data_IF_009638972607
#
_entry.id   IF_009638972607
#
_cell.length_a   1.000
_cell.length_b   1.000
_cell.length_c   1.000
_cell.angle_alpha   90.00
_cell.angle_beta   90.00
_cell.angle_gamma   90.00
#
_symmetry.space_group_name_H-M   'P 1'
#
loop_
_entity.id
_entity.type
_entity.pdbx_description
1 polymer ?
#
# COMPACT_ATOMS: atom_id res chain seq x y z
N UNK A 1 -64.12 34.32 48.14
CA UNK A 1 -63.68 33.64 49.51
C UNK A 1 -62.49 32.97 49.61
N UNK A 2 -61.75 33.28 49.23
CA UNK A 2 -60.18 32.69 49.73
C UNK A 2 -60.03 31.20 48.79
N UNK A 3 -59.07 30.61 48.35
CA UNK A 3 -58.10 29.88 48.93
C UNK A 3 -56.91 29.71 47.86
N UNK A 4 -56.31 29.82 48.68
CA UNK A 4 -54.24 29.06 48.07
C UNK A 4 -54.15 28.57 46.72
N UNK A 5 -53.01 29.62 46.23
CA UNK A 5 -51.94 29.06 45.39
C UNK A 5 -51.40 28.43 46.03
N UNK A 6 -50.93 27.27 44.91
CA UNK A 6 -50.32 25.96 45.18
C UNK A 6 -49.00 26.36 44.03
N UNK A 7 -48.21 26.18 44.52
CA UNK A 7 -47.17 26.66 43.03
C UNK A 7 -46.38 25.45 43.04
N UNK A 8 -47.04 23.81 42.43
CA UNK A 8 -46.14 23.36 42.10
C UNK A 8 -45.21 23.31 40.98
N UNK A 9 -43.89 23.26 41.74
CA UNK A 9 -42.87 23.20 40.56
C UNK A 9 -42.33 22.17 39.90
N UNK A 10 -43.14 21.63 38.55
CA UNK A 10 -42.32 20.73 38.06
C UNK A 10 -40.99 20.52 37.18
N UNK A 11 -40.27 20.06 38.06
CA UNK A 11 -39.05 19.57 37.46
C UNK A 11 -38.42 18.85 36.37
N UNK A 12 -38.96 19.38 34.99
CA UNK A 12 -38.48 18.47 34.11
C UNK A 12 -37.14 17.90 34.24
N UNK A 13 -36.96 16.52 34.46
CA UNK A 13 -35.74 15.60 34.63
C UNK A 13 -35.65 15.12 33.27
N UNK A 14 -34.99 16.04 32.35
CA UNK A 14 -33.92 15.48 31.50
C UNK A 14 -33.14 14.06 31.82
N UNK A 15 -33.43 13.19 31.02
CA UNK A 15 -32.56 12.26 31.19
C UNK A 15 -31.30 12.33 29.85
N UNK A 16 -30.93 13.07 30.42
CA UNK A 16 -29.60 12.68 29.51
C UNK A 16 -29.20 11.39 29.45
N UNK A 17 -29.19 10.57 28.85
CA UNK A 17 -28.80 9.21 28.10
C UNK A 17 -26.96 9.77 27.98
N UNK A 18 -26.12 9.63 28.64
CA UNK A 18 -24.61 9.68 28.40
C UNK A 18 -24.38 8.12 27.77
N UNK A 19 -24.89 8.04 26.19
CA UNK A 19 -23.79 7.46 25.75
C UNK A 19 -22.31 7.35 26.34
N UNK A 20 -21.51 6.65 27.27
CA UNK A 20 -20.34 6.37 27.14
C UNK A 20 -19.92 5.79 26.07
N UNK A 21 -19.90 6.38 25.15
CA UNK A 21 -18.71 6.78 23.99
C UNK A 21 -17.27 6.31 24.79
N UNK A 22 -16.89 4.63 24.93
CA UNK A 22 -15.99 4.53 25.22
C UNK A 22 -15.14 4.49 24.01
N UNK A 23 -14.26 5.74 23.54
CA UNK A 23 -12.75 6.13 22.81
C UNK A 23 -11.99 4.85 23.01
N UNK A 24 -11.90 3.74 22.16
CA UNK A 24 -11.56 2.76 22.00
C UNK A 24 -9.84 3.67 21.32
N UNK A 25 -8.87 3.67 22.12
CA UNK A 25 -8.08 4.55 21.73
C UNK A 25 -6.91 2.76 21.83
N UNK A 26 -6.96 2.54 20.34
CA UNK A 26 -5.71 1.38 20.56
C UNK A 26 -4.25 1.97 20.41
N UNK A 27 -3.88 1.94 21.34
CA UNK A 27 -2.21 2.43 21.53
C UNK A 27 -1.44 1.16 20.79
N UNK A 28 -1.31 1.48 19.18
CA UNK A 28 -0.27 0.19 18.43
C UNK A 28 0.97 1.04 18.94
N UNK A 29 1.49 0.28 20.09
CA UNK A 29 3.17 0.84 19.69
C UNK A 29 4.09 -0.35 19.62
N UNK A 30 3.34 -0.42 18.21
CA UNK A 30 4.39 -0.87 17.72
C UNK A 30 5.14 -0.07 15.79
N UNK A 31 5.04 1.10 15.98
CA UNK A 31 5.81 2.02 14.73
C UNK A 31 7.04 2.11 15.70
N UNK A 32 8.37 1.44 15.10
CA UNK A 32 9.48 1.85 14.92
C UNK A 32 9.94 2.97 15.08
N UNK A 33 9.69 4.00 15.86
CA UNK A 33 9.94 4.96 15.90
C UNK A 33 11.78 5.01 15.74
N UNK A 34 11.94 5.35 14.51
CA UNK A 34 13.55 5.68 14.69
C UNK A 34 13.62 7.21 15.22
N UNK A 35 15.13 7.02 15.57
CA UNK A 35 15.06 8.34 16.76
C UNK A 35 14.04 9.25 16.79
N UNK A 36 13.12 9.06 17.37
CA UNK A 36 11.53 9.90 17.89
C UNK A 36 11.32 10.37 16.81
N UNK A 37 11.31 9.97 15.58
CA UNK A 37 10.12 10.60 14.61
C UNK A 37 9.72 9.25 13.73
N UNK A 38 8.03 9.49 13.54
CA UNK A 38 7.25 8.49 12.96
C UNK A 38 7.57 9.38 11.59
N UNK A 39 7.92 8.22 10.24
CA UNK A 39 8.32 8.82 9.07
C UNK A 39 6.51 8.66 8.17
N UNK A 40 5.72 8.37 8.63
CA UNK A 40 4.60 7.85 8.20
C UNK A 40 3.56 8.80 8.75
N UNK A 41 3.40 9.70 9.58
CA UNK A 41 2.86 10.96 10.20
C UNK A 41 3.74 11.93 9.51
N UNK A 42 2.53 12.83 8.87
CA UNK A 42 2.68 14.15 8.18
C UNK A 42 2.22 14.88 7.08
N UNK A 43 2.47 15.42 6.26
CA UNK A 43 1.60 15.97 5.18
C UNK A 43 2.28 16.25 4.05
N UNK A 44 1.48 16.38 2.67
CA UNK A 44 1.66 16.86 1.57
C UNK A 44 2.49 17.77 1.24
N UNK A 45 3.29 18.23 0.73
CA UNK A 45 4.36 19.81 0.62
C UNK A 45 4.71 19.90 -0.84
N UNK A 46 3.88 20.94 -1.31
CA UNK A 46 4.45 21.35 -2.59
C UNK A 46 6.08 21.59 -2.70
N UNK A 47 6.36 21.15 -3.94
CA UNK A 47 7.88 21.03 -3.77
C UNK A 47 8.44 21.10 -5.23
N UNK A 48 8.73 22.47 -6.04
CA UNK A 48 9.29 22.61 -7.42
C UNK A 48 9.71 21.74 -7.25
N UNK A 49 11.34 21.11 -7.05
CA UNK A 49 12.40 19.90 -7.10
C UNK A 49 11.69 18.72 -7.38
N UNK A 50 10.72 17.80 -7.35
CA UNK A 50 9.83 17.02 -7.88
C UNK A 50 9.54 17.07 -9.44
N UNK A 51 9.41 16.39 -10.05
CA UNK A 51 9.51 14.78 -9.75
C UNK A 51 10.86 14.14 -9.09
N UNK A 52 11.48 13.11 -8.74
CA UNK A 52 12.86 13.12 -8.75
C UNK A 52 13.55 12.22 -9.80
N UNK A 53 13.06 12.14 -10.71
CA UNK A 53 12.81 11.66 -12.55
C UNK A 53 12.08 12.16 -13.22
N UNK A 54 12.61 12.48 -14.40
CA UNK A 54 11.45 12.65 -15.53
C UNK A 54 11.05 10.70 -16.52
N UNK A 55 9.42 10.62 -16.43
CA UNK A 55 9.25 9.23 -16.72
C UNK A 55 9.98 8.93 -18.07
N UNK A 56 10.39 10.12 -19.00
CA UNK A 56 10.80 9.43 -20.36
C UNK A 56 12.19 8.68 -20.34
N UNK A 57 13.05 9.48 -19.10
CA UNK A 57 13.84 8.43 -18.98
C UNK A 57 14.12 7.26 -18.24
N UNK A 58 13.20 6.67 -18.17
CA UNK A 58 12.84 5.26 -17.91
C UNK A 58 12.14 4.65 -18.40
N UNK A 59 12.39 3.55 -19.28
CA UNK A 59 12.13 3.32 -20.89
C UNK A 59 11.44 1.93 -20.43
N UNK A 60 11.04 1.80 -19.06
CA UNK A 60 10.19 0.34 -18.78
C UNK A 60 9.14 0.49 -17.57
N UNK A 61 8.37 1.46 -18.02
CA UNK A 61 7.04 1.87 -17.27
C UNK A 61 6.54 0.96 -17.98
N UNK A 62 5.25 0.32 -17.39
CA UNK A 62 4.68 -0.20 -18.07
C UNK A 62 3.56 0.25 -18.52
N UNK A 63 2.33 0.13 -19.57
CA UNK A 63 1.63 1.66 -20.39
C UNK A 63 0.41 1.76 -18.82
N UNK A 64 0.05 1.30 -18.25
CA UNK A 64 -0.80 1.41 -17.34
C UNK A 64 -0.48 2.63 -16.01
N UNK A 65 0.93 3.06 -15.83
CA UNK A 65 1.70 3.70 -15.07
C UNK A 65 2.10 4.85 -15.89
N UNK A 66 2.24 4.82 -16.92
CA UNK A 66 2.96 5.65 -17.57
C UNK A 66 1.61 6.86 -18.47
N UNK A 67 1.54 7.66 -17.16
CA UNK A 67 0.40 8.89 -17.28
C UNK A 67 0.90 9.73 -18.59
N UNK A 68 2.00 10.32 -17.83
CA UNK A 68 2.66 11.57 -18.93
C UNK A 68 2.59 10.75 -20.74
N UNK A 69 3.16 9.66 -21.29
CA UNK A 69 3.24 9.65 -22.19
C UNK A 69 1.91 8.96 -22.57
N UNK A 70 0.87 8.63 -21.77
CA UNK A 70 -0.59 8.12 -22.02
C UNK A 70 -1.35 9.86 -22.24
N UNK A 71 -0.47 11.00 -22.48
CA UNK A 71 -1.26 11.83 -22.77
C UNK A 71 -1.64 13.34 -21.79
N UNK A 72 -1.47 12.37 -19.90
CA UNK A 72 -2.11 13.30 -18.78
C UNK A 72 -1.51 14.75 -19.15
N UNK A 73 -2.27 16.17 -18.89
CA UNK A 73 -1.87 17.10 -19.23
C UNK A 73 -1.41 17.79 -18.54
N UNK A 74 -1.93 17.63 -17.31
CA UNK A 74 -1.89 18.56 -15.82
C UNK A 74 -0.39 18.04 -15.07
N UNK A 75 0.52 18.29 -14.54
CA UNK A 75 1.76 18.51 -14.11
C UNK A 75 2.08 18.51 -12.19
N UNK A 76 0.47 19.22 -11.53
CA UNK A 76 0.52 19.36 -10.13
C UNK A 76 1.08 18.48 -9.14
N UNK A 77 0.25 16.94 -9.70
CA UNK A 77 0.26 15.53 -9.01
C UNK A 77 2.01 15.42 -8.82
N UNK A 78 2.59 15.46 -9.77
CA UNK A 78 4.32 15.28 -9.87
C UNK A 78 4.63 16.12 -8.35
N UNK A 79 4.51 17.51 -7.70
CA UNK A 79 5.30 18.08 -7.47
C UNK A 79 4.89 18.47 -5.89
N UNK A 80 4.52 16.91 -5.49
CA UNK A 80 4.59 17.08 -3.96
C UNK A 80 5.12 15.78 -3.44
N UNK A 81 6.06 16.15 -2.11
CA UNK A 81 6.78 15.19 -1.26
C UNK A 81 6.53 15.20 0.17
N UNK A 82 6.40 14.26 0.60
CA UNK A 82 5.85 13.52 1.77
C UNK A 82 6.98 14.80 2.85
N UNK A 83 6.74 15.40 3.92
CA UNK A 83 6.95 16.01 4.98
C UNK A 83 6.48 15.33 6.23
N UNK A 84 7.71 14.52 7.01
CA UNK A 84 7.18 13.83 8.65
C UNK A 84 7.04 15.26 9.60
N UNK A 85 6.24 14.82 10.21
CA UNK A 85 5.80 16.06 10.90
C UNK A 85 6.84 16.39 12.09
N UNK A 86 7.71 15.17 12.80
CA UNK A 86 8.70 15.45 13.87
C UNK A 86 10.43 15.35 13.11
N UNK A 87 10.77 15.11 11.98
CA UNK A 87 11.66 14.74 11.43
C UNK A 87 11.68 15.51 9.71
N UNK A 88 13.14 15.52 9.50
CA UNK A 88 12.82 15.28 7.70
C UNK A 88 13.22 13.93 7.04
N UNK A 89 12.60 13.92 6.28
CA UNK A 89 12.91 12.84 5.41
C UNK A 89 13.59 12.90 4.43
N UNK A 90 15.21 12.22 4.16
CA UNK A 90 16.44 12.12 3.61
C UNK A 90 15.99 12.06 2.46
N UNK A 91 16.27 12.98 1.31
CA UNK A 91 16.16 12.80 0.06
C UNK A 91 16.57 11.62 -0.46
N UNK A 92 16.51 11.35 -1.36
CA UNK A 92 16.50 9.50 -1.85
C UNK A 92 17.68 9.66 -2.32
N UNK A 93 18.54 9.09 -2.65
CA UNK A 93 19.96 8.78 -3.42
C UNK A 93 19.98 7.17 -3.29
N UNK A 94 19.99 7.48 -5.05
CA UNK A 94 19.81 5.74 -5.87
C UNK A 94 21.56 5.13 -5.91
N UNK A 95 22.46 5.94 -5.82
CA UNK A 95 23.81 5.22 -5.85
C UNK A 95 24.18 5.01 -4.44
N UNK A 96 24.11 5.66 -3.49
CA UNK A 96 23.76 4.89 -2.40
C UNK A 96 23.00 3.83 -1.68
N UNK A 97 21.69 4.04 -2.15
CA UNK A 97 20.67 2.95 -1.93
C UNK A 97 21.47 1.54 -2.75
N UNK A 98 21.71 1.51 -4.21
CA UNK A 98 22.53 0.57 -4.98
C UNK A 98 24.24 0.20 -3.91
N UNK A 99 24.96 0.78 -4.10
CA UNK A 99 25.82 0.87 -2.81
C UNK A 99 25.59 -0.01 -1.45
N UNK A 100 24.46 0.30 -0.76
CA UNK A 100 24.09 -0.45 0.40
C UNK A 100 23.49 -1.94 0.02
N UNK A 101 23.02 -2.36 -1.18
CA UNK A 101 22.71 -2.94 -1.78
C UNK A 101 23.58 -4.14 -1.86
N UNK A 102 24.53 -4.03 -2.03
CA UNK A 102 25.26 -4.33 -3.43
C UNK A 102 26.10 -5.60 -2.40
N UNK A 103 25.53 -6.74 -3.81
CA UNK A 103 25.56 -8.66 -3.73
C UNK A 103 24.01 -8.85 -2.99
N UNK A 104 23.29 -8.08 -2.36
CA UNK A 104 21.48 -8.81 -2.32
C UNK A 104 20.65 -8.27 -3.16
N UNK A 105 19.46 -9.15 -2.34
CA UNK A 105 18.03 -9.13 -3.20
C UNK A 105 17.11 -8.38 -2.53
N UNK A 106 16.54 -7.57 -3.24
CA UNK A 106 15.39 -6.89 -2.52
C UNK A 106 14.17 -7.55 -3.29
N UNK A 107 13.05 -8.33 -3.17
CA UNK A 107 11.96 -8.39 -3.41
C UNK A 107 10.35 -7.80 -3.45
N UNK A 108 9.70 -7.67 -3.86
CA UNK A 108 8.42 -7.09 -3.92
C UNK A 108 7.62 -8.19 -4.39
N UNK A 109 6.73 -8.81 -3.36
CA UNK A 109 5.55 -9.81 -3.21
C UNK A 109 4.12 -9.28 -3.17
N UNK A 110 3.43 -9.49 -4.33
CA UNK A 110 1.94 -9.12 -4.16
C UNK A 110 0.96 -9.34 -5.32
N UNK A 111 0.66 -8.29 -5.13
CA UNK A 111 -0.28 -7.76 -6.37
C UNK A 111 0.34 -6.42 -6.80
N UNK A 112 -0.41 -6.13 -8.14
CA UNK A 112 -0.38 -4.82 -9.22
C UNK A 112 0.42 -3.33 -8.08
N UNK A 113 0.08 -3.38 -6.86
CA UNK A 113 0.32 -2.19 -6.66
C UNK A 113 2.17 -2.83 -6.00
N UNK A 114 2.51 -3.90 -5.77
CA UNK A 114 3.79 -4.07 -5.65
C UNK A 114 4.65 -4.13 -7.01
N UNK A 115 4.20 -4.27 -7.83
CA UNK A 115 4.26 -3.72 -9.60
C UNK A 115 4.38 -2.10 -9.61
N UNK A 116 3.78 -1.99 -8.94
CA UNK A 116 3.55 -0.02 -9.17
C UNK A 116 4.96 0.27 -8.54
N UNK A 117 4.98 -0.03 -7.13
CA UNK A 117 6.13 0.18 -6.27
C UNK A 117 7.56 -0.42 -6.63
N UNK A 118 7.12 -1.62 -7.12
CA UNK A 118 8.85 -1.85 -8.11
C UNK A 118 9.43 -1.20 -9.15
N UNK A 119 8.51 -1.01 -9.97
CA UNK A 119 8.29 -0.08 -11.12
C UNK A 119 9.07 1.46 -10.90
N UNK A 120 8.36 1.94 -10.00
CA UNK A 120 8.94 3.41 -9.55
C UNK A 120 10.62 2.82 -9.41
N UNK A 121 10.61 1.73 -8.10
CA UNK A 121 12.05 2.07 -7.30
C UNK A 121 13.15 1.80 -8.60
N UNK A 122 12.77 0.86 -9.30
CA UNK A 122 13.71 0.83 -10.93
C UNK A 122 13.98 1.68 -11.93
N UNK A 123 12.74 2.42 -11.81
CA UNK A 123 13.25 4.09 -12.57
C UNK A 123 13.94 4.84 -11.35
N UNK A 124 13.86 5.27 -10.50
CA UNK A 124 14.79 5.52 -9.81
C UNK A 124 16.04 5.29 -9.68
N UNK A 125 16.19 4.11 -9.43
CA UNK A 125 17.70 3.13 -9.05
C UNK A 125 18.20 3.63 -10.66
N UNK A 126 17.82 3.34 -11.72
CA UNK A 126 18.41 3.60 -13.24
C UNK A 126 18.49 5.06 -13.50
N UNK A 127 17.95 5.87 -13.11
CA UNK A 127 17.97 7.57 -13.48
C UNK A 127 18.65 7.76 -12.70
N UNK A 128 19.67 7.46 -11.30
CA UNK A 128 20.23 7.62 -10.68
C UNK A 128 21.57 7.21 -10.93
N UNK A 129 21.63 6.00 -11.95
CA UNK A 129 22.78 5.58 -12.16
C UNK A 129 22.61 5.24 -13.80
N UNK A 130 22.79 6.23 -14.42
CA UNK A 130 22.37 6.43 -16.38
C UNK A 130 22.98 5.46 -16.60
N UNK A 131 24.67 5.77 -16.65
CA UNK A 131 25.74 4.58 -17.40
C UNK A 131 25.89 3.09 -16.21
N UNK A 132 25.22 2.93 -15.99
CA UNK A 132 25.28 1.43 -15.43
C UNK A 132 24.66 0.37 -15.89
N UNK A 133 25.02 -0.38 -16.33
CA UNK A 133 24.04 -2.05 -17.21
C UNK A 133 23.23 -2.07 -16.33
N UNK A 134 22.24 -2.48 -16.97
CA UNK A 134 21.07 -3.44 -16.11
C UNK A 134 20.87 -4.54 -17.33
N UNK A 135 19.98 -5.54 -16.50
CA UNK A 135 19.40 -6.34 -16.98
C UNK A 135 18.31 -6.67 -16.31
N UNK A 136 17.21 -6.99 -17.88
CA UNK A 136 15.68 -6.82 -17.03
C UNK A 136 15.26 -8.58 -17.84
N UNK A 137 14.60 -9.66 -16.62
CA UNK A 137 13.94 -11.02 -17.14
C UNK A 137 12.69 -11.27 -16.25
N UNK A 138 11.98 -11.81 -17.48
CA UNK A 138 10.46 -11.86 -16.55
C UNK A 138 10.20 -13.51 -16.77
N UNK A 139 9.98 -14.51 -16.30
CA UNK A 139 9.76 -15.90 -15.94
C UNK A 139 8.02 -16.17 -15.11
N UNK A 140 7.49 -16.11 -15.71
CA UNK A 140 6.09 -16.30 -15.51
C UNK A 140 5.78 -15.12 -14.50
N UNK A 141 5.20 -15.19 -13.21
CA UNK A 141 5.09 -14.51 -12.61
C UNK A 141 6.13 -13.46 -11.75
N UNK A 142 7.48 -13.95 -12.27
CA UNK A 142 8.68 -13.13 -11.56
C UNK A 142 8.94 -12.21 -12.32
N UNK A 143 9.37 -11.58 -11.88
CA UNK A 143 10.55 -10.51 -12.64
C UNK A 143 11.65 -9.70 -11.64
N UNK A 144 13.16 -9.88 -13.01
CA UNK A 144 14.04 -9.85 -12.00
C UNK A 144 14.58 -8.71 -13.12
N UNK A 145 15.25 -7.67 -12.39
CA UNK A 145 15.97 -6.53 -12.83
C UNK A 145 17.41 -6.08 -12.00
N UNK A 146 18.27 -6.39 -12.52
CA UNK A 146 19.58 -6.63 -11.92
C UNK A 146 20.62 -5.24 -12.76
N UNK A 147 21.27 -5.07 -11.51
CA UNK A 147 22.28 -3.83 -11.70
C UNK A 147 23.66 -4.85 -11.42
N UNK A 148 24.09 -5.06 -12.78
CA UNK A 148 25.79 -6.40 -12.33
C UNK A 148 26.86 -5.13 -12.02
N UNK A 149 26.83 -4.00 -12.17
CA UNK A 149 27.78 -3.41 -11.49
C UNK A 149 27.67 -3.07 -9.72
N UNK A 150 26.82 -3.35 -8.97
CA UNK A 150 26.45 -3.60 -8.03
C UNK A 150 26.43 -5.06 -6.97
N UNK A 151 26.16 -6.06 -8.31
CA UNK A 151 25.35 -7.35 -8.10
C UNK A 151 23.95 -7.42 -7.07
N UNK A 152 23.12 -6.58 -7.62
CA UNK A 152 21.86 -6.02 -6.43
C UNK A 152 21.01 -6.08 -7.90
N UNK A 153 19.88 -7.07 -7.21
CA UNK A 153 18.65 -8.08 -8.07
C UNK A 153 17.34 -6.97 -7.40
N UNK A 154 16.83 -6.27 -7.89
CA UNK A 154 15.65 -5.83 -7.15
C UNK A 154 14.26 -7.23 -8.22
N UNK A 155 13.42 -7.59 -7.45
CA UNK A 155 12.58 -9.20 -7.83
C UNK A 155 11.33 -8.62 -7.56
N UNK A 156 10.65 -8.60 -8.58
CA UNK A 156 8.70 -8.63 -8.56
C UNK A 156 8.37 -10.23 -8.65
N UNK A 157 7.71 -10.79 -7.23
CA UNK A 157 6.64 -12.27 -7.72
C UNK A 157 5.19 -11.92 -7.29
N UNK A 158 4.34 -12.03 -8.55
CA UNK A 158 3.22 -11.77 -8.47
C UNK A 158 2.44 -12.55 -7.71
N UNK A 159 1.96 -12.75 -6.44
CA UNK A 159 1.57 -13.43 -5.29
C UNK A 159 -0.09 -12.30 -4.63
N UNK A 160 -0.80 -12.04 -5.63
CA UNK A 160 -1.62 -11.16 -4.86
C UNK A 160 -2.65 -11.32 -3.98
N UNK A 161 -2.48 -12.73 -3.49
CA UNK A 161 -3.33 -13.03 -2.30
C UNK A 161 -2.46 -13.74 -0.88
N UNK A 162 -0.90 -13.86 -1.51
CA UNK A 162 0.12 -14.21 -0.79
C UNK A 162 -0.24 -16.15 -0.37
N UNK A 163 -1.48 -16.65 -0.67
CA UNK A 163 -2.25 -17.75 -0.83
C UNK A 163 -2.29 -18.16 -2.12
N UNK A 164 -2.54 -19.49 -1.80
CA UNK A 164 -2.61 -20.15 -3.49
C UNK A 164 -4.38 -20.52 -3.76
N UNK A 165 -3.89 -20.24 -5.22
CA UNK A 165 -5.51 -20.76 -6.16
C UNK A 165 -4.63 -21.97 -7.14
N UNK A 166 -5.60 -22.72 -6.71
CA UNK A 166 -5.41 -23.78 -6.98
C UNK A 166 -6.13 -24.18 -7.87
N UNK A 167 -6.33 -24.91 -9.52
CA UNK A 167 -7.31 -25.02 -10.12
C UNK A 167 -7.82 -26.84 -9.83
N UNK A 168 -9.16 -27.25 -9.28
CA UNK A 168 -9.20 -28.72 -8.91
C UNK A 168 -10.83 -28.98 -9.69
N UNK A 169 -11.17 -29.97 -9.78
CA UNK A 169 -12.21 -30.50 -10.59
C UNK A 169 -13.43 -29.42 -10.15
N UNK A 170 -13.58 -28.86 -8.62
CA UNK A 170 -14.60 -28.26 -8.38
C UNK A 170 -14.82 -26.75 -8.93
N UNK A 171 -13.28 -26.48 -9.81
CA UNK A 171 -13.46 -25.09 -10.27
C UNK A 171 -12.23 -24.85 -9.42
N UNK A 172 -11.84 -23.42 -9.22
CA UNK A 172 -10.65 -22.30 -9.20
C UNK A 172 -10.97 -22.03 -7.76
N UNK A 173 -9.65 -22.39 -6.83
CA UNK A 173 -10.15 -23.01 -5.14
C UNK A 173 -9.34 -22.06 -4.34
N UNK A 174 -9.51 -20.72 -4.03
CA UNK A 174 -8.37 -19.79 -3.14
C UNK A 174 -8.26 -20.51 -1.70
N UNK A 175 -7.49 -21.20 -1.52
CA UNK A 175 -6.43 -22.00 0.34
C UNK A 175 -6.28 -20.99 1.06
N UNK A 176 -6.85 -20.67 1.59
CA UNK A 176 -6.74 -19.31 2.83
C UNK A 176 -5.15 -20.06 3.83
N UNK A 177 -5.02 -21.60 4.00
CA UNK A 177 -4.11 -22.59 4.52
C UNK A 177 -3.31 -22.69 3.68
N UNK A 178 -3.12 -22.23 2.92
CA UNK A 178 -1.63 -22.92 1.68
C UNK A 178 -0.72 -21.71 0.99
N UNK A 179 0.52 -21.95 1.21
CA UNK A 179 1.53 -21.27 0.38
C UNK A 179 2.74 -21.83 -0.23
N UNK A 180 2.46 -22.03 -1.61
CA UNK A 180 3.62 -22.72 -2.17
C UNK A 180 4.70 -22.06 -2.33
N UNK A 181 4.18 -20.91 -2.83
CA UNK A 181 5.27 -19.99 -3.62
C UNK A 181 6.43 -18.81 -2.63
N UNK A 182 6.12 -19.77 -1.13
CA UNK A 182 6.75 -19.43 -0.15
C UNK A 182 8.22 -19.71 -0.66
N UNK A 183 8.53 -20.78 -1.00
CA UNK A 183 9.79 -21.30 -1.45
C UNK A 183 10.94 -19.92 -2.24
N UNK A 184 9.99 -18.99 -2.82
CA UNK A 184 10.87 -18.17 -3.65
C UNK A 184 11.14 -17.32 -3.35
N UNK A 185 10.74 -16.95 -2.16
CA UNK A 185 10.71 -15.98 -1.29
C UNK A 185 11.96 -16.22 0.03
N UNK A 186 12.19 -17.28 0.19
CA UNK A 186 13.62 -17.81 1.09
C UNK A 186 15.33 -17.02 0.76
N UNK A 187 15.65 -17.14 1.26
CA UNK A 187 17.22 -16.65 1.25
C UNK A 187 17.04 -15.38 1.01
N UNK A 188 16.04 -14.46 0.17
CA UNK A 188 16.08 -12.94 -0.18
C UNK A 188 16.21 -11.80 0.75
N UNK A 189 17.42 -11.23 1.06
CA UNK A 189 17.74 -10.00 2.07
C UNK A 189 16.87 -9.17 2.33
N UNK A 190 15.95 -8.42 1.36
CA UNK A 190 14.88 -7.84 1.97
C UNK A 190 13.30 -8.13 1.21
N UNK A 191 12.73 -8.99 1.81
CA UNK A 191 11.28 -8.61 1.38
C UNK A 191 10.54 -8.05 1.86
N UNK A 192 9.40 -6.96 0.68
CA UNK A 192 8.29 -6.13 0.81
C UNK A 192 7.08 -6.77 -0.02
N UNK A 193 6.07 -7.21 1.25
CA UNK A 193 4.79 -7.85 0.69
C UNK A 193 3.85 -6.16 0.68
N UNK A 194 2.60 -6.97 -0.31
CA UNK A 194 1.70 -6.56 -0.38
C UNK A 194 0.17 -7.37 -0.46
N UNK A 195 -1.18 -6.98 -0.46
CA UNK A 195 -1.98 -7.93 -0.79
C UNK A 195 -2.84 -7.06 -0.01
N UNK A 196 -4.01 -6.63 -1.12
CA UNK A 196 -5.55 -6.12 -1.28
C UNK A 196 -6.51 -6.15 -2.83
N UNK A 197 -5.73 -5.35 -3.82
CA UNK A 197 -7.04 -4.79 -4.34
C UNK A 197 -7.33 -5.70 -4.94
N UNK A 198 -6.89 -7.17 -5.22
CA UNK A 198 -7.63 -8.39 -5.59
C UNK A 198 -8.86 -8.84 -4.51
N UNK A 199 -8.58 -8.69 -3.32
CA UNK A 199 -9.46 -9.28 -2.55
C UNK A 199 -10.88 -8.49 -2.54
N UNK A 200 -11.24 -7.64 -3.49
CA UNK A 200 -12.03 -6.73 -3.83
C UNK A 200 -12.97 -7.30 -4.86
N UNK A 201 -12.19 -7.91 -5.64
CA UNK A 201 -12.97 -8.90 -7.29
C UNK A 201 -14.25 -9.33 -6.66
N UNK A 202 -14.97 -9.42 -7.16
CA UNK A 202 -15.99 -10.03 -7.62
C UNK A 202 -16.47 -10.37 -9.46
N UNK A 203 -17.48 -11.11 -8.93
CA UNK A 203 -17.94 -11.71 -10.26
C UNK A 203 -16.82 -12.14 -11.03
N UNK A 204 -17.22 -11.45 -13.06
CA UNK A 204 -16.12 -11.75 -13.71
C UNK A 204 -14.42 -11.77 -13.21
N UNK A 205 -14.61 -10.79 -12.23
CA UNK A 205 -12.94 -10.21 -12.10
C UNK A 205 -12.44 -11.01 -11.23
N UNK A 206 -13.31 -11.83 -10.41
CA UNK A 206 -12.80 -13.16 -9.17
C UNK A 206 -11.86 -13.96 -9.51
N UNK A 207 -10.86 -14.46 -9.45
CA UNK A 207 -9.84 -15.04 -9.81
C UNK A 207 -9.89 -16.28 -9.30
N UNK A 208 -10.98 -16.53 -7.81
CA UNK A 208 -11.63 -18.15 -7.45
C UNK A 208 -13.31 -18.26 -7.92
N UNK A 209 -13.06 -19.27 -7.78
CA UNK A 209 -15.27 -19.83 -8.17
C UNK A 209 -15.54 -20.38 -6.75
N UNK A 210 -14.39 -20.56 -6.01
CA UNK A 210 -14.63 -21.30 -3.95
C UNK A 210 -13.81 -21.19 -3.39
N UNK A 211 -13.60 -21.01 -2.02
CA UNK A 211 -12.84 -20.71 -0.94
C UNK A 211 -12.65 -22.16 -0.11
N UNK A 212 -11.66 -22.01 0.39
CA UNK A 212 -11.00 -23.44 1.31
C UNK A 212 -10.32 -22.76 2.36
N UNK A 213 -10.55 -23.23 3.75
CA UNK A 213 -10.15 -23.47 4.90
C UNK A 213 -9.81 -24.67 5.45
N UNK A 214 -8.34 -25.26 5.87
CA UNK A 214 -8.69 -26.94 6.23
C UNK A 214 -9.69 -27.65 5.17
N UNK A 215 -10.71 -28.21 6.15
CA UNK A 215 -11.80 -29.15 5.51
C UNK A 215 -12.88 -28.75 4.78
N UNK A 216 -12.96 -27.48 5.01
CA UNK A 216 -14.04 -26.54 4.83
C UNK A 216 -13.78 -25.92 3.40
N UNK A 217 -15.13 -26.24 2.28
CA UNK A 217 -14.92 -25.29 1.09
C UNK A 217 -16.32 -24.64 1.09
N UNK A 218 -16.21 -23.31 0.64
CA UNK A 218 -17.68 -22.64 0.49
C UNK A 218 -17.61 -21.82 -0.58
N UNK A 219 -18.57 -21.00 -1.13
CA UNK A 219 -18.72 -20.51 -2.41
C UNK A 219 -18.56 -19.04 -2.45
N UNK A 220 -18.17 -18.62 -1.57
CA UNK A 220 -17.67 -17.76 -0.94
C UNK A 220 -17.36 -16.93 0.19
N UNK A 221 -16.64 -15.95 1.17
CA UNK A 221 -16.29 -15.11 1.85
C UNK A 221 -16.63 -14.16 2.31
N UNK A 222 -16.85 -13.38 2.95
CA UNK A 222 -16.51 -11.96 3.67
C UNK A 222 -15.19 -11.75 3.33
N UNK A 223 -14.41 -10.68 3.00
CA UNK A 223 -13.55 -10.12 2.12
C UNK A 223 -12.26 -9.70 3.28
N UNK A 224 -12.75 -9.06 4.32
CA UNK A 224 -11.90 -8.95 5.68
C UNK A 224 -11.76 -9.88 6.45
N UNK A 225 -12.69 -10.73 6.51
CA UNK A 225 -12.34 -11.97 6.74
C UNK A 225 -11.73 -13.10 6.41
N UNK A 226 -11.65 -13.07 4.95
CA UNK A 226 -10.62 -14.05 3.88
C UNK A 226 -9.65 -13.51 4.02
N UNK A 227 -8.99 -12.06 3.95
CA UNK A 227 -7.66 -11.23 4.15
C UNK A 227 -7.15 -11.55 5.33
N UNK A 228 -7.89 -11.23 6.65
CA UNK A 228 -7.20 -12.10 7.83
C UNK A 228 -6.75 -13.30 8.10
N UNK A 229 -7.58 -14.13 7.82
CA UNK A 229 -7.40 -15.82 7.28
C UNK A 229 -6.02 -16.24 6.57
N UNK A 230 -6.05 -15.36 5.29
CA UNK A 230 -4.62 -15.72 4.22
C UNK A 230 -3.68 -14.96 5.18
N UNK A 231 -3.74 -13.94 5.88
CA UNK A 231 -2.17 -12.95 6.04
C UNK A 231 -1.75 -13.57 7.80
N UNK A 232 -3.01 -14.63 8.34
CA UNK A 232 -2.50 -15.34 9.50
C UNK A 232 -1.57 -16.50 8.47
N UNK A 233 -2.09 -17.19 7.75
CA UNK A 233 -1.23 -18.24 7.01
C UNK A 233 -0.18 -17.47 6.73
N UNK A 234 0.65 -16.52 6.23
CA UNK A 234 1.48 -15.65 5.63
C UNK A 234 2.42 -15.34 6.85
N UNK A 235 1.70 -15.08 8.09
CA UNK A 235 2.40 -14.58 9.21
C UNK A 235 2.90 -15.63 9.76
N UNK A 236 2.35 -16.90 9.67
CA UNK A 236 3.17 -18.00 10.10
C UNK A 236 4.20 -18.25 9.12
N UNK A 237 4.02 -18.49 8.10
CA UNK A 237 4.81 -18.98 7.53
C UNK A 237 6.35 -17.69 7.46
N UNK A 238 5.82 -16.56 7.67
CA UNK A 238 7.29 -15.51 8.20
C UNK A 238 8.04 -16.44 9.40
N UNK A 239 7.10 -16.33 10.36
CA UNK A 239 7.55 -16.70 11.57
C UNK A 239 7.75 -18.17 11.56
N UNK A 240 7.76 -18.97 10.83
CA UNK A 240 8.74 -20.64 10.71
C UNK A 240 9.88 -20.20 9.37
N UNK A 241 9.70 -19.62 8.23
CA UNK A 241 10.77 -19.87 7.29
C UNK A 241 11.75 -18.62 7.70
N UNK A 242 11.18 -17.30 8.25
CA UNK A 242 12.36 -16.47 7.68
C UNK A 242 13.44 -16.09 8.86
N UNK A 243 14.45 -15.90 8.92
CA UNK A 243 15.35 -15.87 10.20
C UNK A 243 15.31 -14.28 9.93
N UNK A 244 15.32 -13.63 10.58
CA UNK A 244 15.35 -11.94 10.65
C UNK A 244 16.38 -11.48 11.21
N UNK A 245 17.69 -11.94 11.39
CA UNK A 245 18.82 -11.60 11.17
C UNK A 245 20.20 -11.63 10.04
N UNK A 246 19.17 -12.39 9.08
CA UNK A 246 19.18 -12.61 7.78
C UNK A 246 18.41 -11.63 6.53
N UNK A 247 16.93 -11.51 6.54
CA UNK A 247 16.04 -11.13 6.21
C UNK A 247 15.04 -9.93 6.80
N UNK A 248 15.18 -8.90 6.14
CA UNK A 248 14.18 -7.31 6.59
C UNK A 248 12.83 -7.84 5.75
N UNK A 249 12.18 -8.03 6.60
CA UNK A 249 10.70 -8.21 6.49
C UNK A 249 9.92 -6.85 6.47
N UNK A 250 9.40 -6.25 5.29
CA UNK A 250 8.53 -5.00 5.10
C UNK A 250 6.89 -5.15 4.77
N UNK A 251 5.80 -5.29 5.08
CA UNK A 251 4.90 -5.25 4.67
C UNK A 251 4.42 -3.57 4.26
N UNK A 252 3.75 -3.38 2.44
CA UNK A 252 3.47 -2.32 2.41
C UNK A 252 2.11 -2.31 3.22
N UNK A 253 1.65 -1.30 3.43
CA UNK A 253 0.38 -0.91 4.02
C UNK A 253 -0.81 -0.63 2.30
N UNK A 254 -2.08 -0.70 3.03
CA UNK A 254 -3.09 -0.53 2.21
C UNK A 254 -3.35 0.44 0.99
N UNK A 255 -2.49 0.28 -0.25
CA UNK A 255 -3.07 1.36 -1.19
C UNK A 255 -4.29 1.29 -1.26
N UNK A 256 -4.07 2.98 -1.15
CA UNK A 256 -5.99 3.11 -1.20
C UNK A 256 -6.66 3.56 -2.59
N UNK A 257 -7.97 3.04 -2.86
CA UNK A 257 -8.69 3.57 -4.28
C UNK A 257 -9.28 4.70 -4.07
N UNK A 258 -9.44 5.37 -5.07
CA UNK A 258 -10.66 6.48 -4.97
C UNK A 258 -11.59 6.37 -5.92
N UNK A 259 -12.25 5.22 -6.02
CA UNK A 259 -13.34 4.68 -6.86
C UNK A 259 -14.83 5.60 -6.51
N UNK A 260 -14.84 6.45 -4.80
CA UNK A 260 -15.93 6.80 -4.48
C UNK A 260 -15.37 8.12 -4.09
N UNK A 261 -16.09 9.59 -4.29
CA UNK A 261 -15.74 10.71 -4.22
C UNK A 261 -16.17 11.08 -2.61
N UNK A 262 -17.69 10.55 -2.38
CA UNK A 262 -18.00 10.94 -1.04
C UNK A 262 -17.22 10.67 0.07
N UNK A 263 -16.01 10.03 -0.04
CA UNK A 263 -14.88 9.46 1.01
C UNK A 263 -13.74 10.62 0.96
N UNK A 264 -14.08 11.70 -0.16
CA UNK A 264 -13.16 12.98 0.33
C UNK A 264 -13.93 14.26 0.41
N UNK A 265 -15.25 14.06 0.37
CA UNK A 265 -16.00 14.85 0.31
C UNK A 265 -15.88 16.55 -0.42
N UNK A 266 -15.77 15.79 -2.16
CA UNK A 266 -15.72 17.33 -3.33
C UNK A 266 -16.92 16.93 -3.85
N UNK A 267 -17.80 17.90 -3.90
CA UNK A 267 -18.90 17.78 -4.25
C UNK A 267 -19.06 18.17 -5.82
N UNK A 268 -20.02 16.76 -6.52
CA UNK A 268 -19.60 17.00 -8.37
C UNK A 268 -18.84 15.96 -8.97
N UNK A 269 -17.42 15.43 -7.91
CA UNK A 269 -16.94 14.53 -8.54
C UNK A 269 -17.42 13.40 -7.97
N UNK A 270 -17.08 12.29 -8.99
CA UNK A 270 -17.52 10.79 -8.92
C UNK A 270 -16.69 9.82 -8.87
N UNK A 271 -15.00 9.82 -9.22
CA UNK A 271 -14.03 8.86 -9.07
C UNK A 271 -13.11 10.20 -9.04
N UNK A 272 -11.90 9.25 -9.38
CA UNK A 272 -10.48 10.25 -9.73
C UNK A 272 -10.53 10.95 -10.91
N UNK A 273 -11.39 10.43 -11.76
CA UNK A 273 -11.18 11.68 -13.00
C UNK A 273 -11.57 13.13 -12.55
N UNK A 274 -10.40 13.68 -13.65
CA UNK A 274 -10.46 14.98 -13.22
C UNK A 274 -9.59 15.66 -12.16
N UNK A 275 -9.15 14.96 -11.02
CA UNK A 275 -8.92 15.29 -9.66
C UNK A 275 -7.19 15.52 -10.01
N UNK A 276 -6.82 16.74 -10.01
CA UNK A 276 -5.71 17.27 -10.25
C UNK A 276 -4.64 18.00 -9.11
N UNK A 277 -5.35 18.07 -7.91
CA UNK A 277 -4.81 18.02 -6.64
C UNK A 277 -5.12 17.52 -5.38
N UNK A 278 -4.67 16.91 -4.43
CA UNK A 278 -4.29 16.53 -3.41
C UNK A 278 -5.68 16.71 -2.33
N UNK A 279 -6.05 16.20 -1.90
CA UNK A 279 -6.98 16.12 -0.38
C UNK A 279 -6.25 16.99 0.21
N UNK A 280 -7.06 18.29 0.41
CA UNK A 280 -6.36 19.19 1.37
C UNK A 280 -7.03 19.05 3.11
N UNK A 281 -5.48 19.47 3.59
CA UNK A 281 -5.37 19.15 5.01
C UNK A 281 -4.41 17.93 5.58
N UNK A 282 -4.52 17.25 6.89
CA UNK A 282 -3.41 16.22 6.92
C UNK A 282 -4.29 14.35 7.30
N UNK A 283 -5.60 14.80 7.39
CA UNK A 283 -6.47 13.35 7.53
C UNK A 283 -7.24 13.36 6.47
N UNK A 284 -7.90 12.21 6.17
CA UNK A 284 -8.30 11.65 5.03
C UNK A 284 -10.15 11.82 5.76
N UNK A 285 -11.20 12.29 5.00
CA UNK A 285 -12.42 12.40 5.47
C UNK A 285 -13.00 11.25 5.66
N UNK A 286 -12.86 10.28 4.94
CA UNK A 286 -13.59 9.08 4.56
C UNK A 286 -13.04 7.81 5.55
N UNK A 287 -12.02 8.12 6.42
CA UNK A 287 -12.11 7.39 7.45
C UNK A 287 -11.12 6.32 7.58
N UNK A 288 -10.88 5.53 8.41
CA UNK A 288 -9.72 4.54 8.97
C UNK A 288 -10.18 3.42 7.63
N UNK A 289 -9.10 3.02 6.93
CA UNK A 289 -9.23 1.83 6.27
C UNK A 289 -9.15 0.16 6.77
N UNK A 290 -10.70 -0.53 6.74
CA UNK A 290 -10.79 -1.63 7.56
C UNK A 290 -9.92 -2.88 7.28
N UNK A 291 -8.84 -2.80 5.65
CA UNK A 291 -8.26 -3.80 5.17
C UNK A 291 -6.55 -3.45 6.39
N UNK A 292 -6.60 -2.29 6.09
CA UNK A 292 -5.47 -1.92 7.16
C UNK A 292 -5.55 -1.73 8.52
N UNK A 293 -6.56 -1.64 9.28
CA UNK A 293 -6.75 -2.45 10.56
C UNK A 293 -6.91 -3.97 10.69
N UNK A 294 -7.21 -4.82 9.51
CA UNK A 294 -6.86 -5.85 9.33
C UNK A 294 -5.50 -6.85 9.48
N UNK A 295 -4.79 -5.81 8.86
CA UNK A 295 -3.54 -6.04 8.41
C UNK A 295 -2.25 -5.63 10.07
N UNK A 296 -3.00 -4.51 10.26
CA UNK A 296 -2.45 -3.98 11.45
C UNK A 296 -2.22 -4.67 12.51
N UNK A 297 -3.46 -5.75 13.28
CA UNK A 297 -4.11 -6.42 13.60
C UNK A 297 -3.23 -7.97 13.97
N UNK A 298 -3.10 -8.26 12.38
CA UNK A 298 -2.22 -9.50 12.18
C UNK A 298 -0.64 -9.47 12.66
N UNK A 299 -0.02 -8.39 12.32
CA UNK A 299 0.74 -7.86 12.40
C UNK A 299 1.35 -7.93 13.88
N UNK A 300 0.73 -7.45 14.41
CA UNK A 300 0.71 -7.27 16.39
C UNK A 300 0.82 -8.61 16.63
N UNK A 301 0.35 -9.76 16.06
CA UNK A 301 0.52 -10.93 16.86
C UNK A 301 1.19 -11.54 16.61
N UNK A 302 2.12 -11.21 14.93
CA UNK A 302 3.58 -12.16 14.49
C UNK A 302 4.28 -12.93 16.02
N UNK A 303 5.37 -13.25 15.88
CA UNK A 303 6.62 -13.55 16.86
C UNK A 303 7.52 -13.02 16.11
N UNK A 304 7.81 -12.58 15.02
CA UNK A 304 9.11 -12.62 14.10
C UNK A 304 8.54 -10.95 14.00
N UNK A 305 8.98 -10.06 14.12
CA UNK A 305 8.10 -8.14 13.95
C UNK A 305 8.53 -7.96 12.60
N UNK A 306 7.87 -7.78 11.65
CA UNK A 306 7.74 -7.10 10.65
C UNK A 306 7.57 -5.63 10.90
N UNK A 307 7.98 -4.34 10.04
CA UNK A 307 7.98 -3.59 9.85
C UNK A 307 7.04 -3.39 8.39
N UNK A 308 5.91 -2.35 9.02
CA UNK A 308 4.62 -2.15 8.55
C UNK A 308 5.50 -0.75 7.76
N UNK A 309 5.45 -0.73 6.67
CA UNK A 309 5.31 0.74 5.27
C UNK A 309 3.95 1.03 5.44
N UNK A 310 3.83 2.39 6.88
CA UNK A 310 2.78 2.42 6.84
C UNK A 310 1.97 3.60 6.09
N UNK A 311 1.81 3.34 4.70
CA UNK A 311 1.49 4.12 3.15
C UNK A 311 0.26 4.72 3.34
N UNK A 312 -0.74 3.66 4.14
CA UNK A 312 -2.35 4.24 3.72
C UNK A 312 -2.81 5.77 3.86
N UNK A 313 -2.61 6.41 5.43
CA UNK A 313 -3.41 7.42 5.07
C UNK A 313 -2.70 8.68 4.30
N UNK A 314 -1.34 8.60 4.29
CA UNK A 314 -0.27 9.55 3.53
C UNK A 314 -0.90 9.18 1.95
N UNK A 315 -1.37 8.13 1.49
CA UNK A 315 -1.94 7.94 -0.04
C UNK A 315 -3.28 8.51 -0.45
N UNK A 316 -3.92 8.24 0.94
CA UNK A 316 -5.44 8.82 0.74
C UNK A 316 -5.51 10.00 0.36
N UNK A 317 -4.87 10.86 0.86
CA UNK A 317 -4.57 12.35 0.71
C UNK A 317 -4.19 12.65 -1.26
N UNK A 318 -3.69 11.43 -1.69
CA UNK A 318 -3.75 11.63 -2.99
C UNK A 318 -4.55 11.52 -4.43
N UNK A 319 -5.67 11.90 -4.49
CA UNK A 319 -6.69 11.79 -4.85
C UNK A 319 -5.67 11.71 -6.29
N UNK A 320 -5.14 12.56 -6.84
CA UNK A 320 -5.21 13.36 -7.69
C UNK A 320 -3.54 12.67 -8.51
N UNK A 321 -3.09 11.46 -7.55
CA UNK A 321 -2.01 10.71 -8.21
C UNK A 321 -2.02 9.38 -9.38
N UNK A 322 -3.32 9.08 -9.32
CA UNK A 322 -3.91 7.85 -10.05
C UNK A 322 -4.00 8.47 -11.78
N UNK A 323 -3.90 7.23 -12.44
CA UNK A 323 -3.43 7.12 -13.44
C UNK A 323 -4.92 7.88 -14.72
N UNK A 324 -6.05 7.38 -13.53
CA UNK A 324 -7.20 7.80 -14.17
C UNK A 324 -7.83 7.33 -15.76
N UNK A 325 -8.25 7.98 -16.74
CA UNK A 325 -8.15 7.74 -17.96
C UNK A 325 -7.10 7.66 -18.94
N UNK A 326 -5.70 8.01 -17.98
CA UNK A 326 -5.03 8.04 -18.69
C UNK A 326 -3.72 6.18 -18.28
N UNK A 327 -4.59 5.42 -17.52
CA UNK A 327 -4.03 4.28 -17.25
C UNK A 327 -4.42 3.36 -18.53
N UNK A 328 -4.48 2.37 -18.80
CA UNK A 328 -4.47 1.18 -19.86
C UNK A 328 -6.14 0.82 -20.04
N UNK A 329 -6.71 1.09 -19.48
CA UNK A 329 -8.28 1.33 -19.82
C UNK A 329 -9.03 2.20 -20.40
N UNK A 330 -8.06 3.76 -21.03
CA UNK A 330 -8.87 5.05 -20.67
C UNK A 330 -10.09 5.33 -20.08
N UNK A 331 -11.03 6.06 -20.92
CA UNK A 331 -12.16 6.44 -20.60
C UNK A 331 -12.92 5.44 -20.42
N UNK A 332 -12.62 4.23 -20.74
CA UNK A 332 -13.89 2.85 -20.66
C UNK A 332 -13.98 2.26 -19.19
N UNK A 333 -12.12 2.24 -18.52
CA UNK A 333 -12.11 2.06 -17.76
C UNK A 333 -11.52 2.71 -16.77
N UNK A 334 -11.77 3.60 -16.24
CA UNK A 334 -10.54 4.94 -15.07
C UNK A 334 -10.45 3.98 -14.24
N UNK A 335 -9.20 4.08 -14.14
CA UNK A 335 -8.26 3.58 -12.94
C UNK A 335 -7.83 4.10 -11.85
N UNK A 336 -8.57 4.37 -10.94
CA UNK A 336 -8.28 5.02 -9.66
C UNK A 336 -7.81 4.19 -8.34
N UNK A 337 -6.90 3.26 -8.88
CA UNK A 337 -6.70 1.98 -8.30
C UNK A 337 -5.20 2.16 -7.73
N UNK A 338 -4.55 2.11 -9.46
CA UNK A 338 -2.85 2.15 -9.06
C UNK A 338 -2.47 3.60 -9.64
N UNK A 339 -1.14 4.09 -9.26
CA UNK A 339 -0.39 5.74 -9.13
C UNK A 339 0.27 5.40 -10.51
N UNK A 340 0.40 6.48 -10.66
CA UNK A 340 1.22 7.27 -12.30
C UNK A 340 2.44 7.00 -11.47
N UNK A 341 3.80 6.89 -12.70
CA UNK A 341 5.21 6.79 -12.28
C UNK A 341 5.62 7.76 -13.15
N UNK A 342 6.45 8.95 -13.00
CA UNK A 342 6.69 9.24 -11.12
C UNK A 342 5.17 9.82 -10.70
N UNK A 343 5.28 9.10 -9.61
CA UNK A 343 4.23 10.02 -8.50
C UNK A 343 4.23 9.15 -7.17
N UNK A 344 3.18 8.83 -6.57
CA UNK A 344 3.29 8.40 -5.27
C UNK A 344 3.85 7.16 -4.89
N UNK A 345 4.46 6.19 -5.71
CA UNK A 345 5.16 4.95 -5.66
C UNK A 345 6.37 5.38 -5.54
N UNK A 346 7.14 6.47 -5.63
CA UNK A 346 8.22 6.97 -5.22
C UNK A 346 8.71 7.57 -4.09
N UNK A 347 7.36 7.81 -3.26
CA UNK A 347 7.59 8.24 -1.75
C UNK A 347 7.36 6.71 -1.19
N UNK A 348 6.64 6.06 -1.62
CA UNK A 348 6.94 4.61 -0.90
C UNK A 348 8.35 4.11 -0.81
N UNK A 349 9.14 4.35 -1.51
CA UNK A 349 10.34 3.84 -1.61
C UNK A 349 11.34 5.38 -1.13
N UNK A 350 11.19 6.32 -1.06
CA UNK A 350 11.55 7.19 -0.23
C UNK A 350 11.39 6.87 1.60
N UNK A 351 10.74 6.27 1.54
CA UNK A 351 10.31 5.86 3.18
C UNK A 351 10.48 4.31 3.48
N UNK A 352 10.29 3.38 2.32
CA UNK A 352 11.38 2.18 2.39
C UNK A 352 12.93 2.25 2.78
N UNK A 353 13.52 3.15 1.75
CA UNK A 353 15.36 3.88 2.00
C UNK A 353 15.43 4.10 3.32
N UNK A 354 15.34 5.21 3.85
CA UNK A 354 14.83 5.75 4.79
C UNK A 354 15.08 5.15 5.75
N UNK A 355 13.78 4.10 5.71
CA UNK A 355 13.77 2.84 7.09
C UNK A 355 14.61 1.64 6.52
N UNK A 356 15.14 1.15 5.99
CA UNK A 356 16.03 0.55 5.45
C UNK A 356 17.47 0.76 6.22
N UNK A 357 18.02 2.01 5.74
CA UNK A 357 19.08 2.99 6.30
C UNK A 357 18.76 3.70 6.96
N UNK A 358 18.45 3.78 8.18
CA UNK A 358 18.36 5.09 8.98
C UNK A 358 19.41 5.74 9.11
N UNK A 359 19.23 6.70 9.54
CA UNK A 359 20.93 7.40 9.96
C UNK A 359 21.86 7.20 11.46
#
# INVERSE_FOLDING_TARGET
MRWSFCTSLVLFFTLLIQIDGSEYLYDNKHERVFGGCDLFQGSWVYDESYPLYESSLCPFIEKQFDCEKNGRPDKFYLKYRWQPTGCNLTRFNGEDFLRRLAGKRIMFVGDSLSLNQWQSLTCMLHTAVPDAPYTSVRYGGLSIFTFPRYNAKLMFSRNAFLVDIVAERIGRVLKLDSIEAGETWKGVDVLIFDSWHWWVHTGRKQPWDFIREGNQTIRDMNRLVAYGKALNTWAKWIDNNIDPTQTKVFFQGVSPDHVNSDKWGEPGAKTCEGQTLPVLGVRYPGGLNQAELVLEKVLGAMKKPVQLLNITPLSQLRKDGHPSVYGFGGHRNIDCSHWCLPGVPDTWNQLLYATLFPN
#
